data_IF_712380788080
#
_entry.id   IF_712380788080
#
_cell.length_a   1.000
_cell.length_b   1.000
_cell.length_c   1.000
_cell.angle_alpha   90.00
_cell.angle_beta   90.00
_cell.angle_gamma   90.00
#
_symmetry.space_group_name_H-M   'P 1'
#
loop_
_entity.id
_entity.type
_entity.pdbx_description
1 polymer ?
#
# COMPACT_ATOMS: atom_id res chain seq x y z
N UNK A 1 1.23 1.54 -14.72
CA UNK A 1 0.96 0.20 -13.73
C UNK A 1 2.64 0.24 -13.98
N UNK A 2 2.88 -0.77 -15.46
CA UNK A 2 4.66 -0.82 -15.71
C UNK A 2 5.57 0.18 -15.20
N UNK A 3 5.77 1.37 -15.72
CA UNK A 3 6.00 2.18 -15.00
C UNK A 3 6.77 2.06 -13.21
N UNK A 4 5.36 2.22 -12.70
CA UNK A 4 5.00 2.21 -11.34
C UNK A 4 5.96 0.92 -11.01
N UNK A 5 5.58 -0.09 -11.24
CA UNK A 5 6.21 -1.50 -10.85
C UNK A 5 7.58 -2.04 -10.63
N UNK A 6 8.25 -0.82 -11.81
CA UNK A 6 9.54 -1.13 -12.58
C UNK A 6 10.74 -0.37 -11.19
N UNK A 7 10.11 0.91 -11.21
CA UNK A 7 10.64 2.11 -10.81
C UNK A 7 10.75 2.12 -9.31
N UNK A 8 9.75 1.64 -8.88
CA UNK A 8 9.66 2.06 -7.00
C UNK A 8 9.74 0.76 -6.11
N UNK A 9 10.97 0.90 -4.91
CA UNK A 9 10.83 0.10 -4.29
C UNK A 9 9.69 -0.97 -3.38
N UNK A 10 9.01 0.87 -2.99
CA UNK A 10 7.63 0.57 -2.31
C UNK A 10 6.64 -0.59 -3.05
N UNK A 11 6.69 -0.27 -4.14
CA UNK A 11 5.56 -1.35 -4.52
C UNK A 11 6.44 -2.51 -5.37
N UNK A 12 7.33 -2.78 -5.11
CA UNK A 12 8.05 -4.13 -5.00
C UNK A 12 7.67 -4.26 -4.11
N UNK A 13 7.70 -4.28 -2.61
CA UNK A 13 7.55 -4.45 -1.37
C UNK A 13 6.26 -4.96 -1.35
N UNK A 14 4.80 -4.08 -1.77
CA UNK A 14 3.97 -4.49 -1.94
C UNK A 14 3.18 -5.74 -2.81
N UNK A 15 3.80 -5.69 -3.69
CA UNK A 15 3.85 -7.29 -4.70
C UNK A 15 4.12 -8.65 -3.72
N UNK A 16 5.27 -8.12 -2.82
CA UNK A 16 5.28 -9.56 -1.87
C UNK A 16 4.52 -9.49 -1.18
N UNK A 17 4.02 -8.50 0.06
CA UNK A 17 2.99 -8.86 1.02
C UNK A 17 1.80 -9.09 0.27
N UNK A 18 0.86 -8.85 -1.30
CA UNK A 18 0.15 -9.05 -1.82
C UNK A 18 0.02 -10.76 -2.05
N UNK A 19 1.62 -11.18 -3.02
CA UNK A 19 1.96 -12.55 -2.73
C UNK A 19 1.54 -13.09 -1.35
N UNK A 20 1.77 -12.72 -0.64
CA UNK A 20 2.19 -13.34 0.85
C UNK A 20 0.95 -13.72 1.14
N UNK A 21 0.00 -12.94 1.37
CA UNK A 21 -1.52 -12.70 2.07
C UNK A 21 -2.21 -13.73 1.00
N UNK A 22 -2.09 -13.32 -0.68
CA UNK A 22 -2.80 -14.78 -1.32
C UNK A 22 -2.45 -15.70 -0.67
N UNK A 23 -1.40 -16.65 -0.84
CA UNK A 23 -0.86 -17.45 -0.40
C UNK A 23 -1.34 -17.82 1.29
N UNK A 24 -1.50 -17.07 2.08
CA UNK A 24 -2.29 -17.02 3.55
C UNK A 24 -3.81 -17.23 3.56
N UNK A 25 -4.48 -16.48 2.51
CA UNK A 25 -6.00 -16.37 2.53
C UNK A 25 -6.23 -18.25 1.91
N UNK A 26 -5.42 -18.65 0.79
CA UNK A 26 -5.98 -19.91 0.70
C UNK A 26 -5.51 -20.82 1.87
N UNK A 27 -4.57 -21.11 2.55
CA UNK A 27 -4.26 -21.54 3.38
C UNK A 27 -4.97 -21.83 4.87
N UNK A 28 -5.75 -20.61 5.15
CA UNK A 28 -6.34 -20.58 6.05
C UNK A 28 -8.01 -20.54 5.86
N UNK A 29 -7.57 -20.78 4.18
CA UNK A 29 -9.50 -20.90 3.56
C UNK A 29 -10.28 -19.82 4.27
N UNK A 30 -9.91 -18.29 3.84
CA UNK A 30 -10.84 -17.72 4.85
C UNK A 30 -11.84 -16.96 3.66
N UNK A 31 -12.91 -16.83 4.64
CA UNK A 31 -14.43 -16.76 4.12
C UNK A 31 -14.69 -15.61 2.71
N UNK A 32 -15.42 -16.23 1.85
CA UNK A 32 -15.82 -14.91 0.55
C UNK A 32 -15.41 -13.31 1.40
N UNK A 33 -16.66 -13.36 2.69
CA UNK A 33 -16.34 -11.79 3.00
C UNK A 33 -14.91 -11.06 3.13
N UNK A 34 -14.15 -12.25 3.98
CA UNK A 34 -12.51 -11.91 4.31
C UNK A 34 -11.55 -11.43 2.61
N UNK A 35 -11.77 -12.40 1.79
CA UNK A 35 -11.39 -12.66 0.62
C UNK A 35 -11.38 -10.88 -0.24
N UNK A 36 -13.16 -10.54 -0.31
CA UNK A 36 -12.99 -9.21 -0.37
C UNK A 36 -12.70 -8.14 0.12
N UNK A 37 -12.24 -7.84 1.29
CA UNK A 37 -11.99 -7.29 2.40
C UNK A 37 -10.54 -6.98 1.92
N UNK A 38 -9.64 -8.35 2.06
CA UNK A 38 -8.22 -8.51 2.00
C UNK A 38 -7.75 -7.67 0.27
N UNK A 39 -8.59 -8.02 -1.03
CA UNK A 39 -8.57 -7.56 -2.29
C UNK A 39 -8.27 -6.04 -2.13
N UNK A 40 -9.76 -5.68 -1.34
CA UNK A 40 -9.89 -3.99 -1.10
C UNK A 40 -8.72 -3.45 -0.90
N UNK A 41 -8.23 -4.04 0.19
CA UNK A 41 -6.71 -3.53 0.97
C UNK A 41 -5.44 -3.65 0.21
N UNK A 42 -5.27 -4.36 -0.58
CA UNK A 42 -4.55 -4.81 -1.31
C UNK A 42 -4.49 -3.74 -2.29
N UNK A 43 -5.60 -3.60 -3.04
CA UNK A 43 -6.22 -2.33 -4.07
C UNK A 43 -5.76 -1.09 -3.35
N UNK A 44 -6.00 -0.61 -2.22
CA UNK A 44 -6.13 0.75 -1.52
C UNK A 44 -4.69 1.00 -1.37
N UNK A 45 -4.07 0.36 -0.93
CA UNK A 45 -2.74 0.46 -0.38
C UNK A 45 -1.92 0.84 -1.46
N UNK A 46 -1.94 0.12 -2.34
CA UNK A 46 -1.18 0.37 -4.29
C UNK A 46 -1.69 1.87 -4.91
N UNK A 47 -2.88 1.83 -4.88
CA UNK A 47 -3.41 3.29 -5.41
C UNK A 47 -2.88 4.42 -4.30
N UNK A 48 -3.08 4.33 -3.15
CA UNK A 48 -2.59 5.32 -2.52
C UNK A 48 -1.09 5.68 -2.46
N UNK A 49 -0.02 4.19 -2.56
CA UNK A 49 0.83 4.59 -3.48
C UNK A 49 1.59 5.25 -4.61
N UNK A 50 0.73 4.76 -5.14
CA UNK A 50 0.64 5.18 -6.78
C UNK A 50 0.55 6.77 -6.47
N UNK A 51 -0.91 7.18 -6.10
CA UNK A 51 -1.05 8.75 -5.56
C UNK A 51 0.51 9.38 -5.40
N UNK A 52 1.03 9.04 -4.37
CA UNK A 52 2.35 9.39 -3.50
C UNK A 52 3.33 9.44 -4.65
N UNK A 53 3.47 8.48 -5.56
CA UNK A 53 4.92 8.73 -6.56
C UNK A 53 4.59 9.89 -7.64
N UNK A 54 3.14 9.96 -7.85
CA UNK A 54 2.99 10.68 -8.87
C UNK A 54 2.76 12.52 -8.66
N UNK A 55 2.14 12.03 -7.35
CA UNK A 55 2.34 13.66 -6.63
C UNK A 55 4.38 14.04 -6.35
N UNK A 56 5.47 13.05 -5.82
CA UNK A 56 6.44 13.53 -5.94
C UNK A 56 7.30 13.40 -7.41
N UNK A 57 6.67 12.97 -8.42
CA UNK A 57 7.10 13.05 -9.61
C UNK A 57 6.68 14.27 -10.41
N UNK A 58 5.30 14.86 -9.99
CA UNK A 58 4.97 16.15 -10.35
C UNK A 58 5.54 16.93 -9.95
N UNK A 59 6.32 17.07 -8.15
CA UNK A 59 7.12 17.89 -7.92
C UNK A 59 8.48 18.60 -8.16
N UNK A 60 9.04 17.08 -8.66
CA UNK A 60 10.26 17.20 -9.29
C UNK A 60 10.52 17.79 -11.13
N UNK A 61 9.24 17.54 -11.41
CA UNK A 61 9.05 17.76 -12.61
C UNK A 61 8.97 19.72 -12.65
N UNK A 62 8.15 19.94 -11.44
CA UNK A 62 7.78 21.42 -11.41
C UNK A 62 8.67 22.29 -10.48
N UNK A 63 9.86 21.66 -9.57
CA UNK A 63 10.72 22.04 -9.16
C UNK A 63 11.81 21.45 -9.27
N UNK A 64 12.90 21.20 -9.63
CA UNK A 64 13.70 20.37 -9.80
C UNK A 64 14.88 20.88 -9.19
N UNK A 65 14.93 21.82 -8.66
CA UNK A 65 15.69 22.54 -7.36
C UNK A 65 15.48 22.33 -6.00
N UNK A 66 16.11 21.85 -4.85
CA UNK A 66 15.34 21.40 -3.73
C UNK A 66 14.64 22.85 -2.74
N UNK A 67 13.66 22.76 -2.44
CA UNK A 67 12.47 23.70 -2.02
C UNK A 67 11.89 22.63 -0.84
N UNK A 68 11.88 23.63 0.70
CA UNK A 68 11.41 23.02 1.55
C UNK A 68 9.91 23.25 1.46
N UNK A 69 9.20 23.95 0.89
CA UNK A 69 7.36 23.33 0.58
C UNK A 69 6.98 22.49 -0.31
N UNK A 70 8.13 22.17 -1.23
CA UNK A 70 8.01 20.67 -2.18
C UNK A 70 8.15 19.90 -0.98
N UNK A 71 9.37 19.76 0.19
CA UNK A 71 9.32 18.59 1.15
C UNK A 71 8.22 18.57 2.25
N UNK A 72 7.06 19.76 2.51
CA UNK A 72 5.97 19.41 3.11
C UNK A 72 5.20 18.44 2.34
N UNK A 73 4.77 18.86 1.24
CA UNK A 73 3.96 18.43 0.44
C UNK A 73 4.20 16.95 -0.21
N UNK A 74 5.29 16.24 -0.32
CA UNK A 74 5.96 15.25 -0.29
C UNK A 74 5.65 14.20 1.23
N UNK A 75 6.17 14.94 2.36
CA UNK A 75 5.84 14.44 3.73
C UNK A 75 4.45 14.21 3.95
N UNK A 76 3.12 14.91 3.42
CA UNK A 76 2.18 15.27 3.47
C UNK A 76 1.61 13.88 2.84
N UNK A 77 2.20 13.57 1.56
CA UNK A 77 1.71 12.48 0.68
C UNK A 77 1.94 11.15 1.14
N UNK A 78 3.73 10.88 1.52
CA UNK A 78 4.02 9.90 1.87
C UNK A 78 3.26 9.47 3.96
N UNK A 79 2.42 10.54 4.69
CA UNK A 79 1.33 10.43 5.23
C UNK A 79 0.17 9.50 5.09
N UNK A 80 0.03 10.28 4.12
CA UNK A 80 -1.20 9.28 3.34
C UNK A 80 -0.97 7.92 3.30
N UNK A 81 -0.18 7.59 2.44
CA UNK A 81 0.12 6.30 2.33
C UNK A 81 0.49 5.39 3.59
N UNK A 82 0.66 6.25 5.06
CA UNK A 82 0.91 5.64 6.26
C UNK A 82 -0.58 5.01 6.86
N UNK A 83 -1.44 5.90 6.39
CA UNK A 83 -2.84 5.87 6.63
C UNK A 83 -3.22 4.61 6.44
N UNK A 84 -2.99 4.44 4.57
CA UNK A 84 -3.55 3.47 4.47
C UNK A 84 -3.11 2.05 4.49
N UNK A 85 -1.56 2.10 4.80
CA UNK A 85 -0.88 1.02 5.40
C UNK A 85 -1.45 0.08 6.70
N UNK A 86 -1.44 1.10 7.50
CA UNK A 86 -1.96 0.87 8.89
C UNK A 86 -2.92 0.96 8.64
N UNK A 87 -4.26 0.95 9.15
CA UNK A 87 -5.76 0.55 8.36
C UNK A 87 -6.00 -0.77 8.13
N UNK A 88 -4.80 -1.13 6.19
CA UNK A 88 -4.81 -2.01 6.02
C UNK A 88 -4.31 -3.32 6.97
N UNK A 89 -3.07 -3.48 7.67
CA UNK A 89 -2.54 -3.94 8.70
C UNK A 89 -3.34 -4.03 9.74
N UNK A 90 -4.18 -3.19 10.39
CA UNK A 90 -5.13 -3.94 11.27
C UNK A 90 -6.54 -4.92 10.83
N UNK A 91 -6.67 -4.85 9.39
CA UNK A 91 -7.77 -5.62 9.34
C UNK A 91 -7.57 -6.81 8.87
N UNK A 92 -6.34 -6.86 8.51
CA UNK A 92 -6.08 -7.81 8.26
C UNK A 92 -5.44 -8.87 8.94
N UNK A 93 -5.05 -7.97 10.31
CA UNK A 93 -4.36 -8.67 11.85
C UNK A 93 -6.34 -9.36 12.03
N UNK A 94 -7.29 -8.79 12.27
CA UNK A 94 -8.38 -8.47 12.33
C UNK A 94 -8.79 -10.21 11.46
N UNK A 95 -8.77 -10.17 10.53
CA UNK A 95 -9.16 -11.20 9.50
C UNK A 95 -8.04 -12.56 9.87
N UNK A 96 -7.56 -12.28 9.99
CA UNK A 96 -6.67 -13.54 10.40
C UNK A 96 -6.22 -13.94 12.10
N UNK A 97 -6.35 -13.13 12.92
CA UNK A 97 -6.32 -13.50 14.53
C UNK A 97 -7.39 -14.76 14.50
N UNK A 98 -8.60 -15.10 14.52
CA UNK A 98 -9.34 -16.00 14.50
C UNK A 98 -8.66 -17.22 14.16
N UNK A 99 -7.73 -17.24 13.19
CA UNK A 99 -7.33 -18.66 12.43
C UNK A 99 -5.88 -18.99 12.82
N UNK A 100 -5.14 -17.72 13.62
CA UNK A 100 -4.19 -18.19 14.22
C UNK A 100 -3.81 -18.38 15.85
N UNK A 101 -4.97 -18.12 16.31
CA UNK A 101 -5.48 -18.03 18.30
C UNK A 101 -6.03 -18.78 18.47
N UNK A 102 -7.54 -19.13 17.67
CA UNK A 102 -8.48 -19.96 17.97
C UNK A 102 -8.69 -21.24 17.59
#
# INVERSE_FOLDING_TARGET
MFILIYSEAAIKAQLFFITLFIVLGIYFEISLNEWIIQIFLMGFVLSIESLNTSVEKICDFVHPDFNKKIGIIKDMAAGAVSFAVISSLIILFIIYYPYIFN
#
